data_IF_054041341020
#
_entry.id   IF_054041341020
#
_cell.length_a   1.000
_cell.length_b   1.000
_cell.length_c   1.000
_cell.angle_alpha   90.00
_cell.angle_beta   90.00
_cell.angle_gamma   90.00
#
_symmetry.space_group_name_H-M   'P 1'
#
loop_
_entity.id
_entity.type
_entity.pdbx_description
1 polymer ?
#
# COMPACT_ATOMS: atom_id res chain seq x y z
N UNK A 1 36.60 14.20 44.10
CA UNK A 1 36.09 15.24 44.10
C UNK A 1 35.24 15.61 42.59
N UNK A 2 33.77 15.37 42.32
CA UNK A 2 32.83 15.76 43.16
C UNK A 2 31.71 14.86 42.34
N UNK A 3 30.19 14.10 43.40
CA UNK A 3 29.49 13.52 42.14
C UNK A 3 28.71 14.17 41.16
N UNK A 4 28.09 13.53 40.23
CA UNK A 4 26.50 14.03 40.05
C UNK A 4 25.82 12.43 39.72
N UNK A 5 25.65 11.81 40.74
CA UNK A 5 23.80 10.55 40.76
C UNK A 5 23.08 11.18 40.30
N UNK A 6 22.49 11.27 39.45
CA UNK A 6 20.67 11.08 38.61
C UNK A 6 20.18 9.53 38.54
N UNK A 7 20.03 8.92 39.71
CA UNK A 7 19.13 7.65 39.29
C UNK A 7 17.60 7.74 38.90
N UNK A 8 17.72 7.05 37.55
CA UNK A 8 16.16 7.33 36.89
C UNK A 8 15.40 6.07 37.79
N UNK A 9 14.98 6.19 38.62
CA UNK A 9 13.84 5.22 38.68
C UNK A 9 12.67 5.03 38.10
N UNK A 10 13.34 4.13 37.07
CA UNK A 10 12.47 3.44 36.44
C UNK A 10 11.01 2.15 37.55
N UNK A 11 9.83 3.58 37.21
CA UNK A 11 8.69 2.85 37.93
C UNK A 11 8.38 1.46 37.21
N UNK A 12 9.00 0.12 37.24
CA UNK A 12 8.45 -0.78 37.23
C UNK A 12 7.21 -0.95 37.85
N UNK A 13 5.77 -0.40 37.63
CA UNK A 13 4.82 -0.91 38.26
C UNK A 13 4.59 -2.23 37.85
N UNK A 14 4.81 -3.52 38.94
CA UNK A 14 4.29 -5.06 39.00
C UNK A 14 3.06 -4.91 38.48
N UNK A 15 2.93 -5.51 37.04
CA UNK A 15 2.08 -6.52 36.65
C UNK A 15 2.93 -8.31 36.97
N UNK A 16 2.33 -8.24 38.19
CA UNK A 16 2.36 -10.32 38.74
C UNK A 16 0.98 -10.37 39.07
N UNK A 17 0.51 -11.55 37.62
CA UNK A 17 -0.26 -12.73 37.93
C UNK A 17 -1.67 -12.05 37.72
N UNK A 18 -1.08 -12.28 36.21
CA UNK A 18 -2.77 -12.80 35.93
C UNK A 18 -2.77 -13.76 34.12
N UNK A 19 -1.37 -14.61 34.10
CA UNK A 19 -1.46 -15.17 32.89
C UNK A 19 -2.18 -16.17 32.37
N UNK A 20 -3.40 -16.36 32.81
CA UNK A 20 -4.45 -17.67 32.45
C UNK A 20 -5.34 -17.27 31.61
N UNK A 21 -5.93 -16.07 31.61
CA UNK A 21 -7.11 -15.41 29.99
C UNK A 21 -6.20 -15.02 29.25
N UNK A 22 -6.34 -15.32 28.10
CA UNK A 22 -5.86 -15.00 26.78
C UNK A 22 -6.25 -13.64 26.57
N UNK A 23 -5.77 -12.45 25.58
CA UNK A 23 -6.12 -11.22 25.52
C UNK A 23 -7.53 -10.79 24.97
N UNK A 24 -8.48 -10.19 25.55
CA UNK A 24 -9.57 -9.54 25.55
C UNK A 24 -9.48 -8.81 24.20
N UNK A 25 -10.84 -8.77 23.22
CA UNK A 25 -10.89 -8.22 22.18
C UNK A 25 -11.32 -6.12 22.72
N UNK A 26 -11.46 -6.73 23.90
CA UNK A 26 -11.23 -4.70 24.41
C UNK A 26 -9.68 -4.33 24.48
N UNK A 27 -9.30 -5.21 25.33
CA UNK A 27 -7.43 -5.10 25.16
C UNK A 27 -7.16 -5.09 24.24
N UNK A 28 -7.14 -6.04 23.27
CA UNK A 28 -6.47 -5.73 22.11
C UNK A 28 -6.99 -4.02 21.23
N UNK A 29 -7.82 -3.16 21.38
CA UNK A 29 -8.20 -2.11 21.11
C UNK A 29 -6.83 -1.24 21.47
N UNK A 30 -7.33 -0.87 22.94
CA UNK A 30 -6.74 -0.07 23.82
C UNK A 30 -4.98 -0.73 23.61
N UNK A 31 -4.16 -1.50 23.75
CA UNK A 31 -3.16 -1.86 22.95
C UNK A 31 -2.71 -1.58 21.99
N UNK A 32 -3.66 -1.72 21.02
CA UNK A 32 -3.79 -1.16 18.97
C UNK A 32 -3.29 -0.02 19.38
N UNK A 33 -3.77 1.26 20.20
CA UNK A 33 -4.15 2.52 19.93
C UNK A 33 -2.67 3.09 20.98
N UNK A 34 -2.34 2.30 21.69
CA UNK A 34 -1.14 2.39 22.27
C UNK A 34 0.11 2.35 22.14
N UNK A 35 0.00 1.26 21.22
CA UNK A 35 1.43 0.48 20.18
C UNK A 35 1.76 1.74 19.12
N UNK A 36 0.43 2.12 18.23
CA UNK A 36 0.81 3.27 17.63
C UNK A 36 1.23 4.09 17.75
N UNK A 37 0.79 4.61 19.05
CA UNK A 37 1.14 5.86 19.99
C UNK A 37 2.80 5.69 20.29
N UNK A 38 2.74 4.54 20.62
CA UNK A 38 4.65 4.45 20.87
C UNK A 38 5.08 4.75 19.45
N UNK A 39 5.22 3.60 18.34
CA UNK A 39 5.79 3.74 17.28
C UNK A 39 5.63 4.53 16.37
N UNK A 40 4.64 5.15 17.12
CA UNK A 40 4.48 7.08 16.17
C UNK A 40 5.78 7.70 16.98
N UNK A 41 5.93 7.74 17.87
CA UNK A 41 6.73 8.90 18.80
C UNK A 41 8.50 8.35 18.73
N UNK A 42 8.59 6.68 18.38
CA UNK A 42 9.78 5.83 17.75
C UNK A 42 10.20 6.86 16.54
N UNK A 43 9.40 7.30 15.84
CA UNK A 43 9.12 7.17 14.31
C UNK A 43 9.55 8.44 13.54
N UNK A 44 8.90 9.44 15.01
CA UNK A 44 8.42 11.10 15.08
C UNK A 44 10.15 11.82 14.48
N UNK A 45 10.94 11.49 14.87
CA UNK A 45 11.85 12.56 14.71
C UNK A 45 12.50 12.23 13.16
N UNK A 46 12.57 10.58 12.55
CA UNK A 46 13.24 11.01 11.44
C UNK A 46 11.74 11.30 10.45
N UNK A 47 10.68 10.86 10.19
CA UNK A 47 9.61 11.61 10.10
C UNK A 47 9.37 13.07 9.76
N UNK A 48 9.43 13.58 10.70
CA UNK A 48 9.93 15.10 10.72
C UNK A 48 10.76 15.88 9.48
N UNK A 49 11.83 15.28 9.99
CA UNK A 49 13.15 14.99 9.28
C UNK A 49 12.71 15.22 7.69
N UNK A 50 12.42 13.84 7.04
CA UNK A 50 12.08 13.55 6.14
C UNK A 50 10.87 14.83 5.15
N UNK A 51 9.67 15.11 6.36
CA UNK A 51 9.25 16.30 5.69
C UNK A 51 9.07 17.44 5.61
N UNK A 52 10.49 17.53 6.85
CA UNK A 52 11.20 19.56 6.61
C UNK A 52 12.19 19.64 5.16
N UNK A 53 13.07 18.39 5.55
CA UNK A 53 13.75 18.44 4.23
C UNK A 53 13.44 18.17 3.11
N UNK A 54 12.57 17.76 3.12
CA UNK A 54 11.81 17.19 1.59
C UNK A 54 12.12 16.04 0.69
N UNK A 55 12.94 15.15 1.41
CA UNK A 55 13.91 13.92 1.00
C UNK A 55 13.28 12.64 2.13
N UNK A 56 13.54 11.55 1.45
CA UNK A 56 13.80 10.43 1.81
C UNK A 56 15.02 10.14 1.16
N UNK A 57 15.51 9.37 2.32
CA UNK A 57 17.11 8.58 1.92
C UNK A 57 16.68 7.12 2.17
N UNK A 58 17.17 6.42 1.41
CA UNK A 58 17.13 4.98 0.92
C UNK A 58 18.30 4.63 0.82
N UNK A 59 19.15 4.12 1.61
CA UNK A 59 20.71 3.53 1.49
C UNK A 59 21.50 4.89 0.81
N UNK A 60 22.42 5.05 -0.27
CA UNK A 60 22.70 5.66 -1.31
C UNK A 60 21.75 6.93 -1.94
N UNK A 61 20.52 6.61 -1.78
CA UNK A 61 19.38 7.27 -2.58
C UNK A 61 18.67 8.03 -2.17
N UNK A 62 18.49 8.98 -2.42
CA UNK A 62 17.68 10.45 -1.91
C UNK A 62 16.57 10.54 -3.13
N UNK A 63 15.60 10.82 -2.43
CA UNK A 63 14.26 10.86 -3.15
C UNK A 63 13.66 11.97 -2.90
N UNK A 64 13.82 13.70 -3.28
CA UNK A 64 13.53 14.94 -2.77
C UNK A 64 11.61 14.81 -3.37
N UNK A 65 10.83 15.48 -3.07
CA UNK A 65 9.96 15.86 -3.24
C UNK A 65 9.31 17.18 -3.07
N UNK A 66 8.33 17.84 -4.28
CA UNK A 66 7.73 18.91 -3.61
C UNK A 66 6.10 18.55 -3.25
N UNK A 67 5.58 19.34 -2.25
CA UNK A 67 3.64 19.26 -2.02
C UNK A 67 3.93 21.08 -1.90
N UNK A 68 2.45 20.51 -1.88
CA UNK A 68 1.28 21.71 -2.27
C UNK A 68 0.22 21.24 -0.77
N UNK A 69 -0.48 22.17 -0.04
CA UNK A 69 -1.10 21.75 0.62
C UNK A 69 -2.49 22.51 0.03
N UNK A 70 -3.91 21.73 -0.25
CA UNK A 70 -4.97 22.22 -0.35
C UNK A 70 -6.38 22.12 0.23
N UNK A 71 -7.35 23.12 0.04
CA UNK A 71 -8.30 23.92 0.93
C UNK A 71 -8.05 22.90 1.94
N UNK A 72 -9.73 23.25 2.81
CA UNK A 72 -8.91 23.07 4.40
C UNK A 72 -9.49 21.62 4.79
N UNK A 73 -8.66 20.79 5.61
CA UNK A 73 -8.70 19.50 6.18
C UNK A 73 -9.65 18.95 6.39
N UNK A 74 -10.00 18.03 6.10
CA UNK A 74 -11.69 17.23 6.62
C UNK A 74 -11.69 16.56 7.83
N UNK A 75 -12.37 16.10 8.56
CA UNK A 75 -12.47 15.80 10.08
C UNK A 75 -11.46 14.23 9.87
N UNK A 76 -11.99 13.13 9.32
CA UNK A 76 -11.54 12.26 9.23
C UNK A 76 -9.87 12.49 8.06
N UNK A 77 -9.02 13.40 8.45
CA UNK A 77 -8.13 13.61 7.77
C UNK A 77 -7.54 14.02 6.25
N UNK A 78 -6.29 14.63 5.86
CA UNK A 78 -6.30 14.86 4.78
C UNK A 78 -6.09 14.04 3.59
N UNK A 79 -6.71 14.19 2.24
CA UNK A 79 -5.70 13.53 1.24
C UNK A 79 -4.26 13.19 1.09
N UNK A 80 -3.84 12.52 -0.12
CA UNK A 80 -2.83 12.61 -0.30
C UNK A 80 -2.45 12.20 -1.61
N UNK A 81 -2.46 12.70 -2.82
CA UNK A 81 -2.02 12.25 -3.67
C UNK A 81 -0.56 12.31 -4.60
N UNK A 82 0.03 11.39 -4.92
CA UNK A 82 1.95 10.90 -4.94
C UNK A 82 1.66 11.17 -6.50
N UNK A 83 2.09 12.32 -7.24
CA UNK A 83 1.72 12.48 -8.71
C UNK A 83 3.79 12.09 -9.26
N UNK A 84 3.74 11.05 -9.90
CA UNK A 84 4.52 10.61 -10.35
C UNK A 84 5.42 10.92 -11.85
N UNK A 85 6.59 11.73 -12.04
CA UNK A 85 6.72 12.30 -13.20
C UNK A 85 6.81 11.80 -14.40
N UNK A 86 7.41 11.70 -15.51
CA UNK A 86 8.10 11.37 -16.69
C UNK A 86 9.26 11.29 -16.60
N UNK A 87 10.11 10.92 -18.02
CA UNK A 87 11.43 10.97 -18.46
C UNK A 87 12.39 10.00 -17.86
N UNK A 88 12.48 8.62 -18.18
CA UNK A 88 13.34 7.66 -17.94
C UNK A 88 14.44 8.04 -19.10
N UNK A 89 15.67 7.27 -18.93
CA UNK A 89 16.57 6.76 -19.74
C UNK A 89 17.56 8.26 -20.08
N UNK A 90 17.29 9.28 -19.50
CA UNK A 90 17.17 10.49 -19.36
C UNK A 90 18.51 11.51 -18.45
N UNK A 91 18.86 12.71 -18.88
CA UNK A 91 20.11 13.63 -18.00
C UNK A 91 19.46 13.86 -16.91
N UNK A 92 20.22 14.28 -15.82
CA UNK A 92 19.57 14.83 -14.59
C UNK A 92 19.01 15.76 -14.48
N UNK A 93 19.44 16.86 -15.90
CA UNK A 93 18.63 17.88 -15.70
C UNK A 93 17.18 17.37 -16.54
N UNK A 94 16.85 17.16 -17.16
CA UNK A 94 15.90 16.03 -18.08
C UNK A 94 14.71 15.88 -16.94
N UNK A 95 15.57 14.99 -16.38
CA UNK A 95 14.58 14.36 -15.04
C UNK A 95 14.39 15.23 -14.00
N UNK A 96 15.06 16.21 -14.07
CA UNK A 96 14.62 17.67 -12.67
C UNK A 96 13.39 17.97 -13.83
N UNK A 97 13.69 18.67 -14.87
CA UNK A 97 12.79 18.95 -15.64
C UNK A 97 11.25 18.61 -15.86
N UNK A 98 11.23 17.55 -15.65
CA UNK A 98 9.94 16.59 -15.66
C UNK A 98 9.77 16.35 -14.26
N UNK A 99 10.39 16.25 -13.19
CA UNK A 99 9.45 16.83 -11.57
C UNK A 99 9.16 18.18 -12.15
N UNK A 100 10.04 18.88 -11.69
CA UNK A 100 9.06 20.39 -12.24
C UNK A 100 7.59 20.57 -12.86
N UNK A 101 7.53 19.74 -13.65
CA UNK A 101 6.27 20.18 -14.55
C UNK A 101 5.46 19.38 -13.75
N UNK A 102 5.82 18.33 -13.11
CA UNK A 102 4.71 17.44 -12.61
C UNK A 102 4.21 18.10 -11.07
N UNK A 103 5.25 19.01 -10.80
CA UNK A 103 4.50 20.13 -9.25
C UNK A 103 3.55 20.53 -9.23
N UNK A 104 2.82 21.15 -10.41
CA UNK A 104 1.78 22.01 -10.87
C UNK A 104 0.66 21.22 -11.96
N UNK A 105 0.95 19.98 -11.81
CA UNK A 105 0.05 19.87 -13.18
C UNK A 105 -1.51 19.26 -12.49
N UNK A 106 -1.75 18.72 -11.47
CA UNK A 106 -3.24 18.56 -11.01
C UNK A 106 -3.03 19.52 -9.80
N UNK A 107 -4.60 19.80 -10.02
CA UNK A 107 -5.08 20.79 -8.54
C UNK A 107 -6.42 19.82 -7.68
N UNK A 108 -6.46 18.55 -6.90
CA UNK A 108 -7.57 17.96 -6.09
C UNK A 108 -7.95 19.08 -5.11
N UNK A 109 -9.23 19.07 -4.91
CA UNK A 109 -10.44 19.71 -4.35
C UNK A 109 -9.69 20.21 -2.74
N UNK A 110 -9.17 19.58 -2.03
CA UNK A 110 -8.41 19.03 -0.89
C UNK A 110 -7.36 18.15 -0.85
N UNK A 111 -6.43 18.07 0.27
CA UNK A 111 -5.07 17.33 0.39
C UNK A 111 -3.94 17.68 0.49
N UNK A 112 -3.19 16.98 0.74
CA UNK A 112 -1.26 17.01 0.27
C UNK A 112 -1.30 16.79 -1.13
N UNK A 113 -0.49 17.50 -2.12
CA UNK A 113 -0.60 16.96 -3.75
C UNK A 113 0.87 17.06 -3.73
N UNK A 114 1.68 16.19 -3.54
CA UNK A 114 3.12 15.77 -3.41
C UNK A 114 3.19 15.44 -5.07
N UNK A 115 4.61 15.55 -5.34
CA UNK A 115 5.31 15.55 -6.55
C UNK A 115 6.65 14.69 -6.23
N UNK A 116 7.23 13.48 -6.13
CA UNK A 116 8.91 13.29 -6.08
C UNK A 116 9.25 13.27 -6.91
N UNK A 117 10.62 13.39 -7.27
CA UNK A 117 11.42 13.50 -7.95
C UNK A 117 12.23 11.84 -7.49
N UNK A 118 12.19 11.30 -9.18
CA UNK A 118 12.77 10.25 -8.70
C UNK A 118 14.29 9.76 -8.58
N UNK A 119 14.86 8.97 -7.52
CA UNK A 119 16.04 8.92 -7.53
C UNK A 119 17.20 8.60 -8.32
N UNK A 120 17.17 8.08 -9.34
CA UNK A 120 17.90 7.89 -10.26
C UNK A 120 17.52 8.34 -11.98
N UNK A 121 18.14 8.11 -12.99
CA UNK A 121 17.95 9.00 -14.30
C UNK A 121 17.68 7.73 -14.98
N UNK A 122 17.78 6.19 -14.64
CA UNK A 122 17.33 4.68 -15.69
C UNK A 122 16.08 4.76 -16.30
N UNK A 123 15.83 3.93 -16.98
CA UNK A 123 14.90 3.97 -17.99
C UNK A 123 13.96 3.32 -16.83
N UNK A 124 13.73 2.32 -15.93
CA UNK A 124 13.17 1.77 -14.59
C UNK A 124 13.19 2.67 -13.08
N UNK A 125 13.26 3.97 -13.70
CA UNK A 125 13.45 4.89 -12.58
C UNK A 125 12.21 4.52 -10.92
N UNK A 126 11.66 3.85 -11.35
CA UNK A 126 10.02 4.00 -10.53
C UNK A 126 9.82 2.77 -9.71
N UNK A 127 10.75 1.66 -10.30
CA UNK A 127 10.72 0.15 -10.61
C UNK A 127 11.74 -0.38 -9.47
N UNK A 128 12.59 0.31 -9.12
CA UNK A 128 14.01 0.12 -8.71
C UNK A 128 13.48 -0.32 -7.15
N UNK A 129 14.42 -1.34 -6.38
CA UNK A 129 14.22 -1.69 -5.33
C UNK A 129 13.83 -1.08 -4.24
N UNK A 130 14.61 0.34 -4.22
CA UNK A 130 14.86 1.46 -3.01
C UNK A 130 13.26 2.01 -2.96
N UNK A 131 12.15 1.64 -4.52
CA UNK A 131 10.97 3.30 -4.54
C UNK A 131 9.83 2.59 -3.48
N UNK A 132 9.58 1.26 -3.38
CA UNK A 132 8.70 1.12 -2.58
C UNK A 132 8.68 1.15 -1.51
N UNK A 133 9.77 1.12 -0.27
CA UNK A 133 10.06 1.18 0.96
C UNK A 133 10.44 3.28 0.92
N UNK A 134 10.50 4.27 0.20
CA UNK A 134 10.35 5.63 0.00
C UNK A 134 9.09 5.96 0.38
N UNK A 135 8.44 5.38 -0.64
CA UNK A 135 7.30 5.44 -0.77
C UNK A 135 6.48 4.97 0.89
N UNK A 136 6.66 3.78 1.06
CA UNK A 136 6.20 3.92 2.50
C UNK A 136 6.53 4.75 3.82
N UNK A 137 7.36 5.00 3.61
CA UNK A 137 8.46 6.35 4.56
C UNK A 137 7.66 7.84 4.03
N UNK A 138 7.38 8.36 2.82
CA UNK A 138 6.78 8.96 2.39
C UNK A 138 5.23 9.64 2.84
N UNK A 139 4.15 8.11 2.63
CA UNK A 139 3.25 8.21 3.56
C UNK A 139 3.02 8.10 5.02
N UNK A 140 4.35 7.40 5.82
CA UNK A 140 3.67 7.64 7.40
C UNK A 140 4.25 8.94 7.35
N UNK A 141 5.13 9.54 6.78
CA UNK A 141 5.73 10.85 7.56
C UNK A 141 4.32 12.18 6.77
N UNK A 142 3.30 11.96 5.66
CA UNK A 142 2.66 12.64 5.57
C UNK A 142 1.64 12.75 6.61
N UNK A 143 1.10 11.21 6.73
CA UNK A 143 0.63 10.96 8.14
C UNK A 143 0.76 11.63 9.44
N UNK A 144 1.88 11.86 9.67
CA UNK A 144 2.62 12.32 10.90
C UNK A 144 2.14 13.61 11.07
N UNK A 145 3.02 14.62 9.72
CA UNK A 145 3.17 15.88 9.57
C UNK A 145 1.70 16.47 9.17
N UNK A 146 1.59 16.14 8.41
CA UNK A 146 -0.23 16.89 7.88
C UNK A 146 -1.49 15.76 8.05
N UNK A 147 -1.37 15.27 8.71
CA UNK A 147 -2.40 14.39 9.20
C UNK A 147 -3.44 13.70 8.28
N UNK A 148 -2.72 13.37 7.39
CA UNK A 148 -2.62 12.83 6.10
C UNK A 148 -4.12 11.14 6.43
N UNK A 149 -5.14 10.83 5.88
CA UNK A 149 -5.76 9.79 6.30
C UNK A 149 -4.59 8.52 5.50
N UNK A 150 -4.56 7.11 6.16
CA UNK A 150 -3.83 6.17 5.50
C UNK A 150 -4.95 6.02 4.51
N UNK A 151 -6.27 5.82 4.24
CA UNK A 151 -7.40 5.47 3.78
C UNK A 151 -7.42 6.71 2.69
N UNK A 152 -6.89 7.55 2.35
CA UNK A 152 -7.02 8.80 1.01
C UNK A 152 -5.72 8.78 0.68
N UNK A 153 -4.86 7.93 0.38
CA UNK A 153 -3.50 8.11 -0.43
C UNK A 153 -3.70 7.22 -1.99
N UNK A 154 -3.17 8.69 -2.70
CA UNK A 154 -3.76 8.30 -4.33
C UNK A 154 -2.47 7.91 -4.92
N UNK A 155 -2.13 6.86 -5.96
CA UNK A 155 -1.09 7.27 -6.46
C UNK A 155 -1.50 7.55 -8.16
N UNK A 156 -0.36 8.44 -8.75
CA UNK A 156 -0.65 9.14 -10.04
C UNK A 156 0.53 8.94 -11.17
N UNK A 157 0.65 8.56 -12.42
CA UNK A 157 1.98 8.75 -12.95
C UNK A 157 1.77 9.15 -14.12
N UNK A 158 2.64 10.22 -14.68
CA UNK A 158 2.97 10.14 -16.34
C UNK A 158 3.34 9.52 -16.94
N UNK A 159 3.90 9.07 -18.66
CA UNK A 159 4.56 8.71 -18.92
C UNK A 159 5.78 7.45 -18.19
N UNK A 160 7.41 7.24 -18.41
CA UNK A 160 7.67 6.91 -17.48
C UNK A 160 7.45 7.06 -15.81
N UNK A 161 6.70 8.01 -15.22
CA UNK A 161 5.90 8.12 -14.19
C UNK A 161 4.26 6.94 -14.14
N UNK A 162 3.60 6.86 -15.55
CA UNK A 162 2.56 5.61 -15.39
C UNK A 162 3.05 4.39 -15.74
N UNK A 163 4.19 4.48 -16.45
CA UNK A 163 5.46 2.61 -16.38
C UNK A 163 5.56 2.54 -14.91
N UNK A 164 6.10 3.33 -13.76
CA UNK A 164 6.27 3.27 -12.77
C UNK A 164 5.15 2.97 -11.84
N UNK A 165 4.02 3.36 -12.17
CA UNK A 165 2.55 3.23 -11.90
C UNK A 165 2.25 1.87 -11.57
N UNK A 166 2.10 1.01 -13.20
CA UNK A 166 1.55 0.24 -13.59
C UNK A 166 2.63 -0.91 -12.44
N UNK A 167 3.72 -1.03 -12.31
CA UNK A 167 4.26 -1.89 -11.19
C UNK A 167 4.05 -1.45 -9.99
N UNK A 168 3.99 -0.56 -9.42
CA UNK A 168 3.69 0.37 -7.87
C UNK A 168 2.16 0.29 -6.88
N UNK A 169 1.43 0.13 -8.11
CA UNK A 169 -0.07 0.33 -7.89
C UNK A 169 -0.55 -1.44 -7.36
N UNK A 170 -0.20 -2.33 -8.19
CA UNK A 170 -0.17 -3.69 -8.01
C UNK A 170 0.59 -4.00 -6.54
N UNK A 171 1.90 -3.40 -6.85
CA UNK A 171 2.82 -4.50 -5.69
C UNK A 171 2.71 -3.76 -4.11
N UNK A 172 2.09 -2.42 -4.13
CA UNK A 172 1.61 -1.58 -3.11
C UNK A 172 0.34 -1.31 -2.95
N UNK A 173 -0.61 -2.02 -3.30
CA UNK A 173 -2.14 -1.97 -3.50
C UNK A 173 -3.06 -1.48 -2.17
N UNK A 174 -2.42 -2.29 -1.11
CA UNK A 174 -3.08 -2.12 0.80
C UNK A 174 -2.02 -0.79 0.91
N UNK A 175 -1.60 0.48 0.09
CA UNK A 175 -1.21 1.39 0.04
C UNK A 175 -2.50 2.74 -0.09
N UNK A 176 -2.96 2.22 -1.01
CA UNK A 176 -3.46 2.93 -1.68
C UNK A 176 -5.07 2.66 -2.00
N UNK A 177 -5.79 4.34 -2.10
CA UNK A 177 -7.35 4.21 -2.09
C UNK A 177 -7.70 4.23 -3.63
N UNK A 178 -7.33 4.74 -4.38
CA UNK A 178 -7.32 4.88 -6.27
C UNK A 178 -5.75 4.85 -6.56
N UNK A 179 -5.45 4.60 -7.65
CA UNK A 179 -4.15 4.68 -8.77
C UNK A 179 -4.85 4.87 -9.93
N UNK A 180 -3.84 6.31 -10.81
CA UNK A 180 -4.32 6.49 -12.06
C UNK A 180 -3.27 6.67 -12.85
N UNK A 181 -3.17 5.64 -13.70
CA UNK A 181 -2.14 5.66 -14.99
C UNK A 181 -2.39 6.53 -16.18
N UNK A 182 -1.32 7.64 -16.68
CA UNK A 182 -1.49 8.14 -17.57
C UNK A 182 0.09 7.78 -18.52
N UNK A 183 -0.49 7.61 -19.76
CA UNK A 183 0.35 7.23 -20.79
C UNK A 183 1.72 6.79 -20.59
N UNK A 184 1.64 5.69 -20.04
CA UNK A 184 2.42 4.29 -19.49
C UNK A 184 2.52 3.43 -20.26
N UNK A 185 3.26 2.48 -20.48
CA UNK A 185 3.84 1.28 -20.44
C UNK A 185 3.68 0.38 -19.41
N UNK A 186 2.78 -1.09 -19.70
CA UNK A 186 2.46 -1.92 -18.74
C UNK A 186 3.75 -2.83 -18.10
N UNK A 187 4.58 -2.84 -19.40
CA UNK A 187 5.82 -3.90 -19.24
C UNK A 187 4.94 -5.18 -18.70
N UNK A 188 5.80 -6.14 -17.66
CA UNK A 188 5.38 -7.07 -17.20
C UNK A 188 3.94 -7.31 -16.45
N UNK A 189 4.07 -6.09 -15.37
CA UNK A 189 2.42 -5.31 -14.36
C UNK A 189 1.96 -6.75 -14.48
N UNK A 190 1.53 -7.37 -12.91
CA UNK A 190 0.51 -8.33 -12.93
C UNK A 190 -0.67 -7.29 -12.45
N UNK A 191 -1.97 -7.55 -13.07
CA UNK A 191 -3.26 -7.06 -12.76
C UNK A 191 -3.84 -7.98 -11.80
N UNK A 192 -3.44 -9.02 -11.19
CA UNK A 192 -3.69 -9.74 -10.10
C UNK A 192 -4.18 -9.02 -8.95
N UNK A 193 -3.10 -8.19 -8.64
CA UNK A 193 -3.04 -7.95 -6.66
C UNK A 193 -3.79 -6.15 -6.86
N UNK A 194 -4.66 -5.61 -8.54
CA UNK A 194 -5.42 -4.79 -8.51
C UNK A 194 -6.72 -5.37 -8.21
N UNK A 195 -7.27 -6.06 -7.24
CA UNK A 195 -8.27 -6.99 -6.85
C UNK A 195 -9.07 -6.08 -6.55
N UNK A 196 -8.67 -5.06 -5.33
CA UNK A 196 -9.33 -4.03 -4.33
C UNK A 196 -8.81 -2.83 -4.52
N UNK A 197 -8.09 -2.32 -5.56
CA UNK A 197 -7.13 -1.23 -5.60
C UNK A 197 -8.44 -0.98 -7.31
N UNK A 198 -8.47 0.30 -7.23
CA UNK A 198 -9.17 1.49 -7.72
C UNK A 198 -8.41 1.58 -8.87
N UNK A 199 -8.74 1.09 -10.02
CA UNK A 199 -7.09 1.29 -10.92
C UNK A 199 -7.60 2.21 -11.87
N UNK A 200 -7.82 3.32 -12.81
CA UNK A 200 -7.60 4.20 -14.04
C UNK A 200 -6.19 4.06 -15.16
N UNK A 201 -6.63 3.84 -16.69
CA UNK A 201 -5.95 4.13 -17.62
C UNK A 201 -6.34 5.57 -18.34
N UNK A 202 -5.28 6.27 -18.69
CA UNK A 202 -5.61 7.45 -19.29
C UNK A 202 -4.68 7.39 -20.39
N UNK A 203 -4.82 7.49 -21.53
CA UNK A 203 -3.93 7.23 -22.79
C UNK A 203 -4.27 7.68 -24.13
N UNK A 204 -3.66 8.31 -24.85
CA UNK A 204 -3.51 9.04 -25.69
C UNK A 204 -3.84 7.93 -27.71
N UNK A 205 -4.44 8.37 -28.00
CA UNK A 205 -4.78 7.13 -28.78
C UNK A 205 -3.89 6.98 -30.01
N UNK A 206 -2.98 8.72 -30.31
CA UNK A 206 -1.88 8.60 -31.24
C UNK A 206 -0.13 7.76 -30.55
N UNK A 207 -0.88 8.24 -29.06
CA UNK A 207 0.93 7.43 -28.40
C UNK A 207 1.26 6.31 -28.86
N UNK A 208 1.95 5.76 -29.99
CA UNK A 208 2.00 4.47 -30.48
C UNK A 208 3.56 4.25 -29.95
N UNK A 209 4.52 5.01 -29.29
CA UNK A 209 5.30 4.84 -28.72
C UNK A 209 5.42 3.68 -28.01
N UNK A 210 6.56 2.37 -27.94
CA UNK A 210 6.43 1.28 -27.26
C UNK A 210 4.92 0.64 -27.31
N UNK A 211 4.03 0.60 -27.99
CA UNK A 211 2.75 0.06 -28.32
C UNK A 211 2.02 0.80 -27.27
N UNK A 212 1.98 1.50 -26.46
CA UNK A 212 1.30 2.15 -25.20
C UNK A 212 -0.05 2.09 -25.77
N UNK A 213 -1.10 3.00 -26.87
CA UNK A 213 -2.02 2.57 -26.92
C UNK A 213 -2.89 1.58 -27.17
N UNK A 214 -2.15 0.71 -27.79
CA UNK A 214 -2.42 -0.68 -28.27
C UNK A 214 -2.54 -2.09 -26.78
N UNK A 215 -1.04 -1.63 -26.06
CA UNK A 215 -1.12 -2.04 -24.58
C UNK A 215 -2.09 -1.29 -23.47
N UNK A 216 -2.75 -0.83 -23.38
CA UNK A 216 -3.78 0.41 -23.08
C UNK A 216 -5.02 -0.14 -23.35
N UNK A 217 -5.35 -0.60 -24.39
CA UNK A 217 -6.56 -1.46 -25.03
C UNK A 217 -6.67 -2.97 -24.30
N UNK A 218 -5.57 -3.32 -24.82
CA UNK A 218 -5.00 -5.25 -24.08
C UNK A 218 -5.47 -4.75 -22.60
N UNK A 219 -5.32 -4.10 -21.64
CA UNK A 219 -4.72 -3.79 -20.26
C UNK A 219 -7.11 -3.68 -19.54
N UNK A 220 -7.48 -2.81 -20.55
CA UNK A 220 -8.99 -2.56 -20.79
C UNK A 220 -9.61 -3.87 -20.40
N UNK A 221 -9.04 -4.27 -21.52
CA UNK A 221 -9.88 -6.25 -22.02
C UNK A 221 -9.75 -7.07 -20.76
N UNK A 222 -8.47 -6.95 -20.43
CA UNK A 222 -8.31 -7.74 -19.27
C UNK A 222 -8.78 -7.27 -18.03
N UNK A 223 -8.52 -6.37 -17.74
CA UNK A 223 -9.50 -5.45 -16.41
C UNK A 223 -11.12 -6.02 -16.37
N UNK A 224 -12.06 -5.66 -17.63
CA UNK A 224 -13.19 -6.13 -17.71
C UNK A 224 -13.77 -7.32 -17.59
N UNK A 225 -12.28 -8.28 -18.16
CA UNK A 225 -12.77 -9.95 -17.86
C UNK A 225 -12.37 -10.15 -16.33
N UNK A 226 -11.74 -9.67 -16.12
CA UNK A 226 -11.34 -9.70 -14.40
C UNK A 226 -12.34 -9.50 -13.44
N UNK A 227 -13.00 -8.23 -14.09
CA UNK A 227 -13.98 -7.78 -12.92
C UNK A 227 -15.59 -8.43 -13.53
N UNK A 228 -15.59 -9.14 -14.87
CA UNK A 228 -16.92 -9.45 -15.42
C UNK A 228 -16.74 -11.07 -14.57
N UNK A 229 -15.43 -11.83 -14.23
CA UNK A 229 -15.24 -12.76 -13.50
C UNK A 229 -15.53 -12.70 -11.75
N UNK A 230 -15.56 -11.42 -11.52
CA UNK A 230 -15.15 -11.23 -9.91
C UNK A 230 -16.45 -9.78 -9.68
N UNK A 231 -17.15 -10.31 -9.68
CA UNK A 231 -18.33 -8.95 -9.45
C UNK A 231 -18.00 -8.14 -8.30
N UNK A 232 -17.89 -6.50 -8.88
CA UNK A 232 -18.03 -5.80 -7.60
C UNK A 232 -15.82 -5.78 -6.99
N UNK A 233 -15.40 -6.26 -7.70
CA UNK A 233 -13.61 -6.23 -8.05
C UNK A 233 -12.94 -5.44 -8.91
N UNK A 234 -11.88 -5.35 -9.07
CA UNK A 234 -11.15 -4.96 -9.82
C UNK A 234 -11.50 -3.66 -10.44
N UNK A 235 -12.10 -2.88 -9.88
CA UNK A 235 -12.93 -1.71 -10.26
C UNK A 235 -11.65 -0.65 -10.79
N UNK A 236 -12.53 -0.29 -12.17
CA UNK A 236 -11.99 0.29 -13.09
C UNK A 236 -12.17 1.27 -14.07
N UNK A 237 -11.38 2.16 -14.79
CA UNK A 237 -11.80 3.24 -15.77
C UNK A 237 -10.66 3.85 -16.83
N UNK A 238 -11.14 3.07 -18.14
CA UNK A 238 -10.08 3.33 -19.16
C UNK A 238 -10.59 4.23 -20.22
N UNK A 239 -9.77 5.50 -20.41
CA UNK A 239 -9.87 6.45 -21.60
C UNK A 239 -8.82 6.54 -22.69
N UNK A 240 -9.30 6.03 -23.72
CA UNK A 240 -8.24 5.85 -24.81
C UNK A 240 -8.78 7.03 -25.80
N UNK A 241 -8.31 8.04 -25.50
CA UNK A 241 -8.37 8.93 -26.26
C UNK A 241 -8.10 9.48 -27.82
N UNK A 242 -9.20 8.87 -29.07
CA UNK A 242 -8.92 9.55 -30.56
C UNK A 242 -7.93 9.84 -30.90
N UNK A 243 -6.75 10.15 -31.73
CA UNK A 243 -6.13 11.27 -32.38
C UNK A 243 -5.05 12.06 -31.33
N UNK A 244 -5.59 11.89 -29.81
CA UNK A 244 -4.54 12.69 -29.20
C UNK A 244 -3.10 11.73 -28.99
N UNK A 245 -2.06 12.76 -28.99
CA UNK A 245 -0.36 12.25 -28.73
C UNK A 245 -0.22 11.60 -27.42
N UNK A 246 1.42 11.51 -26.76
CA UNK A 246 1.65 11.42 -25.61
C UNK A 246 1.15 12.06 -24.51
N UNK A 247 0.89 13.31 -24.95
CA UNK A 247 0.03 14.95 -23.90
C UNK A 247 -1.63 14.52 -24.46
N UNK A 248 -1.79 13.73 -23.44
CA UNK A 248 -3.82 13.98 -23.81
C UNK A 248 -4.41 15.83 -23.27
N UNK A 249 -3.50 16.58 -23.62
CA UNK A 249 -4.00 18.08 -23.12
C UNK A 249 -4.83 18.05 -21.99
N UNK A 250 -4.40 17.32 -20.96
CA UNK A 250 -4.90 17.43 -19.63
C UNK A 250 -6.45 16.84 -19.39
N UNK A 251 -6.97 15.71 -20.24
CA UNK A 251 -7.80 15.39 -20.31
C UNK A 251 -7.92 14.71 -18.89
N UNK A 252 -6.87 13.97 -18.53
CA UNK A 252 -6.57 13.07 -17.45
C UNK A 252 -6.53 13.40 -16.22
N UNK A 253 -6.63 14.79 -15.81
CA UNK A 253 -7.38 15.66 -14.89
C UNK A 253 -8.43 14.82 -14.57
N UNK A 254 -9.67 14.45 -15.32
CA UNK A 254 -10.33 13.83 -14.65
C UNK A 254 -10.51 12.83 -14.00
N UNK A 255 -9.46 12.14 -13.64
CA UNK A 255 -9.30 10.84 -13.12
C UNK A 255 -8.50 11.79 -11.31
N UNK A 256 -8.39 13.04 -11.19
CA UNK A 256 -8.32 13.62 -9.67
C UNK A 256 -10.12 13.38 -8.97
N UNK A 257 -10.61 13.68 -9.39
CA UNK A 257 -12.35 13.11 -9.05
C UNK A 257 -12.88 12.00 -9.26
N UNK A 258 -12.04 11.64 -9.91
CA UNK A 258 -12.59 9.76 -9.91
C UNK A 258 -12.11 9.15 -8.67
N UNK A 259 -10.64 9.62 -8.62
CA UNK A 259 -9.71 9.01 -7.22
C UNK A 259 -10.51 8.81 -6.28
N UNK A 260 -10.85 10.92 -5.94
CA UNK A 260 -10.85 11.18 -5.04
C UNK A 260 -12.29 10.76 -3.95
N UNK A 261 -13.48 10.04 -4.73
CA UNK A 261 -14.89 9.60 -4.84
C UNK A 261 -14.23 7.97 -3.97
N UNK A 262 -12.73 7.47 -3.75
CA UNK A 262 -12.84 6.14 -3.07
C UNK A 262 -12.22 6.53 -2.06
N UNK A 263 -12.18 5.52 -1.02
CA UNK A 263 -11.81 5.15 0.10
C UNK A 263 -10.82 3.41 0.25
N UNK A 264 -9.85 3.49 0.76
CA UNK A 264 -9.01 2.36 0.82
C UNK A 264 -9.87 1.31 1.75
N UNK A 265 -10.25 0.26 0.82
CA UNK A 265 -10.71 -1.23 1.93
C UNK A 265 -9.03 -1.41 2.51
N UNK A 266 -8.86 -0.95 3.76
CA UNK A 266 -7.59 -1.53 4.46
C UNK A 266 -8.00 -2.94 4.70
N UNK A 267 -9.00 -3.91 5.22
CA UNK A 267 -9.22 -4.90 5.53
C UNK A 267 -10.07 -5.67 4.41
N UNK A 268 -10.14 -6.27 3.17
CA UNK A 268 -10.58 -6.54 2.38
C UNK A 268 -11.23 -7.71 2.49
N UNK A 269 -12.64 -8.36 2.14
CA UNK A 269 -12.61 -9.51 2.19
C UNK A 269 -12.62 -10.91 1.81
N UNK A 270 -11.65 -10.47 0.41
CA UNK A 270 -10.64 -11.02 -0.34
C UNK A 270 -9.37 -10.15 -0.86
N UNK A 271 -8.43 -11.08 -0.84
CA UNK A 271 -7.19 -11.02 -1.17
C UNK A 271 -6.66 -11.64 -2.25
N UNK A 272 -6.32 -11.21 -3.55
CA UNK A 272 -5.31 -11.77 -4.52
C UNK A 272 -3.91 -11.21 -4.39
N UNK A 273 -3.07 -11.80 -4.34
CA UNK A 273 -1.41 -11.27 -4.17
C UNK A 273 -0.73 -12.13 -5.23
N UNK A 274 -0.27 -11.22 -6.26
CA UNK A 274 0.85 -11.98 -6.98
C UNK A 274 2.25 -10.93 -6.66
N UNK A 275 3.87 -12.11 -6.25
CA UNK A 275 4.89 -11.75 -5.70
C UNK A 275 5.71 -10.88 -7.01
N UNK A 276 5.77 -9.55 -7.15
CA UNK A 276 6.61 -9.10 -8.37
C UNK A 276 8.04 -9.78 -7.77
N UNK A 277 9.36 -9.20 -8.89
CA UNK A 277 10.89 -9.31 -8.85
C UNK A 277 10.94 -8.45 -7.35
N UNK A 278 10.25 -7.39 -7.36
CA UNK A 278 10.72 -6.56 -5.55
C UNK A 278 9.34 -6.99 -4.64
N UNK A 279 10.31 -8.08 -3.90
CA UNK A 279 9.38 -9.41 -3.49
C UNK A 279 8.85 -8.28 -1.92
N UNK A 280 7.42 -8.54 -1.28
CA UNK A 280 7.28 -8.00 -0.45
C UNK A 280 6.78 -8.79 0.87
N UNK A 281 7.19 -8.94 2.14
CA UNK A 281 6.85 -9.92 3.02
C UNK A 281 5.19 -10.19 3.58
N UNK A 282 4.27 -9.26 3.14
CA UNK A 282 3.35 -8.45 4.09
C UNK A 282 2.35 -7.85 3.05
N UNK A 283 0.88 -8.37 2.34
CA UNK A 283 0.14 -7.12 1.30
C UNK A 283 -1.22 -7.81 2.36
N UNK A 284 -1.71 -6.32 2.23
CA UNK A 284 -3.13 -6.27 3.41
C UNK A 284 -2.94 -7.00 4.58
N UNK A 285 -3.57 -8.21 4.75
CA UNK A 285 -3.96 -9.58 6.03
C UNK A 285 -3.24 -10.76 5.73
N UNK A 286 -2.38 -10.60 4.37
CA UNK A 286 -1.35 -12.03 3.89
C UNK A 286 0.03 -11.74 4.00
N UNK A 287 0.77 -12.21 4.80
CA UNK A 287 2.05 -12.21 4.63
C UNK A 287 3.12 -13.96 4.16
N UNK A 288 4.79 -13.73 3.36
CA UNK A 288 4.77 -14.67 3.30
C UNK A 288 6.31 -14.33 4.24
N UNK A 289 7.28 -15.46 4.74
CA UNK A 289 8.61 -15.21 5.19
C UNK A 289 9.38 -15.65 4.01
N UNK A 290 8.92 -16.11 2.99
CA UNK A 290 10.01 -16.40 1.98
C UNK A 290 9.28 -15.86 0.55
N UNK A 291 9.16 -14.79 0.92
CA UNK A 291 8.77 -14.64 -0.74
C UNK A 291 9.55 -15.02 -2.12
N UNK A 292 8.83 -14.88 -3.24
CA UNK A 292 9.51 -15.82 -4.51
C UNK A 292 8.62 -14.92 -5.57
N UNK A 293 9.33 -14.69 -6.81
CA UNK A 293 8.74 -14.03 -7.97
C UNK A 293 7.94 -14.71 -8.90
N UNK A 294 6.70 -14.40 -8.86
CA UNK A 294 5.57 -14.98 -9.56
C UNK A 294 5.20 -16.05 -8.72
N UNK A 295 4.93 -16.19 -7.60
CA UNK A 295 4.23 -17.04 -6.64
C UNK A 295 3.23 -15.87 -6.30
N UNK A 296 1.55 -16.96 -5.92
CA UNK A 296 0.39 -16.02 -5.93
C UNK A 296 -0.57 -16.86 -4.86
N UNK A 297 -0.99 -16.00 -4.18
CA UNK A 297 -2.23 -16.45 -3.16
C UNK A 297 -3.48 -15.28 -3.51
N UNK A 298 -4.55 -16.33 -3.03
CA UNK A 298 -6.09 -16.05 -3.53
C UNK A 298 -6.80 -16.37 -2.14
N UNK A 299 -7.28 -15.56 -1.39
CA UNK A 299 -7.61 -16.00 0.42
C UNK A 299 -8.88 -14.93 0.42
N UNK A 300 -10.13 -15.42 0.80
CA UNK A 300 -11.16 -14.94 1.07
C UNK A 300 -11.40 -14.90 2.97
N UNK A 301 -12.02 -13.87 3.41
CA UNK A 301 -12.69 -14.56 4.71
C UNK A 301 -14.10 -13.95 4.63
N UNK A 302 -15.20 -14.90 4.68
CA UNK A 302 -16.58 -14.67 4.85
C UNK A 302 -17.00 -15.28 6.52
N UNK A 303 -17.37 -14.41 7.22
CA UNK A 303 -17.75 -14.50 8.55
C UNK A 303 -16.79 -14.89 9.09
N UNK A 304 -16.79 -16.21 9.72
CA UNK A 304 -15.51 -16.75 10.72
C UNK A 304 -15.05 -17.95 10.02
N UNK A 305 -14.85 -18.41 8.49
CA UNK A 305 -14.11 -19.01 7.14
C UNK A 305 -13.25 -18.71 6.51
N UNK A 306 -11.94 -19.10 6.62
CA UNK A 306 -11.13 -18.73 5.95
C UNK A 306 -11.00 -19.31 4.53
N UNK A 307 -10.96 -18.95 3.25
CA UNK A 307 -10.49 -20.11 2.28
C UNK A 307 -9.74 -19.95 1.37
N UNK A 308 -8.70 -20.41 1.09
CA UNK A 308 -7.55 -20.34 0.41
C UNK A 308 -8.14 -20.38 -1.12
N UNK A 309 -8.19 -20.10 -2.07
CA UNK A 309 -8.14 -20.67 -3.31
C UNK A 309 -7.35 -21.03 -3.98
N UNK A 310 -5.99 -20.18 -3.77
CA UNK A 310 -4.33 -20.46 -4.38
C UNK A 310 -3.56 -20.22 -3.58
N UNK A 311 -2.93 -20.85 -3.34
CA UNK A 311 -1.67 -20.30 -2.49
C UNK A 311 -0.14 -21.27 -2.88
N UNK A 312 0.62 -20.46 -3.66
CA UNK A 312 1.75 -21.04 -4.12
C UNK A 312 3.13 -20.52 -3.58
N UNK A 313 3.48 -20.40 -2.38
CA UNK A 313 4.20 -20.22 -1.43
C UNK A 313 4.15 -21.26 -0.68
N UNK A 314 5.38 -21.44 -0.19
CA UNK A 314 5.75 -22.29 0.81
C UNK A 314 5.13 -22.56 2.40
N UNK A 315 5.28 -20.97 2.79
CA UNK A 315 4.40 -20.31 3.98
C UNK A 315 4.14 -19.16 3.71
N UNK A 316 2.83 -19.39 3.98
CA UNK A 316 1.62 -18.61 3.50
C UNK A 316 0.93 -17.95 5.52
N UNK A 317 1.42 -16.45 5.97
CA UNK A 317 0.68 -16.24 6.97
C UNK A 317 -0.37 -15.84 6.93
N UNK A 318 -1.37 -15.60 7.86
CA UNK A 318 -2.87 -15.18 7.33
C UNK A 318 -3.11 -14.37 9.01
N UNK A 319 -2.69 -12.80 8.96
CA UNK A 319 -2.57 -11.89 9.94
C UNK A 319 -4.37 -12.10 9.68
N UNK A 320 -4.41 -11.44 11.52
CA UNK A 320 -6.18 -11.60 11.92
C UNK A 320 -6.29 -10.47 12.87
N UNK A 321 -7.44 -9.76 12.86
CA UNK A 321 -7.62 -8.99 13.83
C UNK A 321 -8.91 -8.94 14.31
N UNK A 322 -9.69 -8.55 15.23
CA UNK A 322 -11.53 -8.17 15.29
C UNK A 322 -12.40 -7.65 14.69
N UNK A 323 -11.83 -6.95 13.21
CA UNK A 323 -12.68 -6.01 12.62
C UNK A 323 -12.78 -7.07 11.70
N UNK A 324 -11.64 -8.23 11.10
CA UNK A 324 -11.59 -9.21 9.77
C UNK A 324 -12.58 -10.49 10.58
N UNK A 325 -12.88 -10.69 11.46
CA UNK A 325 -13.46 -11.95 11.80
C UNK A 325 -13.23 -12.00 13.67
N UNK A 326 -14.23 -12.89 14.03
CA UNK A 326 -14.75 -12.80 15.46
C UNK A 326 -13.43 -13.66 15.70
N UNK A 327 -12.75 -13.60 16.65
CA UNK A 327 -11.55 -14.55 17.38
C UNK A 327 -12.23 -15.34 18.71
N UNK A 328 -13.40 -14.77 19.34
CA UNK A 328 -13.80 -15.49 20.00
C UNK A 328 -14.82 -16.78 20.14
N UNK A 329 -15.07 -16.82 18.88
CA UNK A 329 -15.53 -17.94 18.16
C UNK A 329 -14.00 -18.72 17.11
N UNK A 330 -15.00 -20.34 17.01
CA UNK A 330 -13.84 -20.70 16.02
C UNK A 330 -14.06 -20.57 14.88
N UNK A 331 -12.53 -20.91 14.30
CA UNK A 331 -12.00 -19.79 12.20
C UNK A 331 -11.93 -21.31 11.94
N UNK A 332 -12.55 -21.40 10.82
CA UNK A 332 -12.95 -22.29 10.11
C UNK A 332 -11.70 -22.00 8.75
N UNK A 333 -10.43 -23.12 8.55
CA UNK A 333 -9.85 -23.00 6.88
C UNK A 333 -10.10 -23.63 6.56
N UNK A 334 -10.26 -23.45 4.83
CA UNK A 334 -10.79 -24.76 3.72
C UNK A 334 -9.78 -24.50 3.10
N UNK A 335 -8.60 -24.90 2.56
CA UNK A 335 -8.01 -25.17 1.50
C UNK A 335 -8.14 -26.84 0.53
N UNK A 336 -8.36 -26.27 -0.65
CA UNK A 336 -9.22 -27.23 -1.64
C UNK A 336 -10.25 -28.15 -1.23
N UNK A 337 -11.08 -27.11 -0.63
CA UNK A 337 -12.95 -27.71 -0.72
C UNK A 337 -12.55 -28.19 0.67
N UNK A 338 -11.26 -28.61 1.54
CA UNK A 338 -11.14 -29.46 2.82
C UNK A 338 -10.93 -28.67 3.78
N UNK A 339 -11.89 -28.67 5.48
CA UNK A 339 -11.29 -28.12 6.24
C UNK A 339 -10.42 -28.70 6.91
N UNK A 340 -9.07 -27.95 6.93
CA UNK A 340 -7.68 -27.92 7.36
C UNK A 340 -7.41 -27.65 8.92
N UNK A 341 -8.34 -26.78 9.54
CA UNK A 341 -8.32 -26.08 10.92
C UNK A 341 -10.10 -25.64 10.87
N UNK A 342 -9.94 -26.26 12.33
CA UNK A 342 -11.66 -25.74 13.17
C UNK A 342 -11.31 -25.07 14.40
N UNK A 343 -10.79 -24.18 15.01
CA UNK A 343 -10.44 -23.72 16.09
C UNK A 343 -10.03 -22.48 16.61
N UNK A 344 -10.53 -21.92 17.86
CA UNK A 344 -10.16 -20.41 18.07
C UNK A 344 -8.45 -20.49 17.91
N UNK A 345 -8.31 -18.63 17.37
CA UNK A 345 -7.15 -18.33 17.36
C UNK A 345 -7.05 -17.21 18.71
N UNK A 346 -5.59 -17.56 19.14
CA UNK A 346 -5.09 -16.70 20.36
C UNK A 346 -4.59 -14.86 19.91
N UNK A 347 -4.95 -14.14 20.47
CA UNK A 347 -4.58 -12.76 20.49
C UNK A 347 -3.19 -12.71 21.47
N UNK A 348 -2.09 -12.11 20.44
CA UNK A 348 -1.34 -11.88 21.24
C UNK A 348 0.01 -10.90 21.06
N UNK A 349 0.26 -10.17 22.29
CA UNK A 349 0.32 -8.76 22.40
C UNK A 349 1.82 -8.73 21.67
N UNK A 350 2.57 -9.43 21.09
CA UNK A 350 3.76 -9.48 20.27
C UNK A 350 3.59 -8.66 18.67
N UNK A 351 2.29 -9.24 17.86
CA UNK A 351 1.74 -8.50 17.00
C UNK A 351 1.13 -7.68 16.64
N UNK A 352 0.57 -7.24 17.91
CA UNK A 352 -0.16 -6.08 17.67
C UNK A 352 1.45 -5.11 17.73
N UNK A 353 2.46 -5.37 18.74
CA UNK A 353 3.73 -4.58 18.72
C UNK A 353 4.67 -4.27 17.39
N UNK A 354 4.63 -5.95 16.92
CA UNK A 354 5.47 -5.80 15.78
C UNK A 354 4.74 -5.06 14.35
N UNK A 355 3.36 -5.56 14.36
CA UNK A 355 2.44 -5.25 13.17
C UNK A 355 1.68 -2.98 13.12
N UNK A 356 2.08 -2.69 14.41
CA UNK A 356 2.10 -1.08 14.41
C UNK A 356 2.75 -0.24 13.90
N UNK A 357 4.48 -0.99 13.06
CA UNK A 357 5.12 -0.72 13.01
C UNK A 357 5.03 0.51 11.41
N UNK A 358 3.77 0.01 10.85
CA UNK A 358 3.16 0.87 9.93
C UNK A 358 2.47 1.83 9.58
N UNK A 359 2.19 2.55 11.13
CA UNK A 359 1.21 3.29 11.48
C UNK A 359 -0.04 3.46 10.85
N UNK A 360 -0.42 2.22 10.70
CA UNK A 360 -1.76 2.04 10.41
C UNK A 360 -2.76 1.71 11.18
N UNK A 361 -3.50 1.98 11.79
CA UNK A 361 -4.30 1.20 12.60
C UNK A 361 -5.07 -0.02 12.26
N UNK A 362 -6.05 0.50 10.83
CA UNK A 362 -7.00 -0.51 10.45
C UNK A 362 -5.82 -1.97 9.81
N UNK A 363 -4.45 -1.86 9.88
CA UNK A 363 -3.08 -2.83 9.84
C UNK A 363 -2.70 -3.48 10.98
N UNK A 364 -3.28 -3.07 12.21
CA UNK A 364 -2.25 -4.10 13.54
C UNK A 364 -3.28 -5.16 13.53
N UNK A 365 -2.60 -6.37 13.40
CA UNK A 365 -3.42 -7.49 14.02
C UNK A 365 -2.70 -7.74 14.95
N UNK A 366 -3.88 -8.64 15.67
CA UNK A 366 -3.38 -9.60 17.41
C UNK A 366 -3.49 -10.85 17.07
N UNK A 367 -3.47 -11.82 15.75
CA UNK A 367 -3.31 -13.26 15.87
C UNK A 367 -3.07 -13.29 14.33
N UNK A 368 -2.22 -14.99 14.22
CA UNK A 368 -1.48 -15.12 13.18
C UNK A 368 -1.36 -16.77 12.67
N UNK A 369 -2.04 -16.80 11.44
CA UNK A 369 -2.20 -18.32 11.30
C UNK A 369 -1.00 -18.33 9.93
N UNK A 370 0.18 -19.66 10.62
CA UNK A 370 1.34 -20.32 9.48
C UNK A 370 -0.03 -21.20 8.42
N UNK A 371 0.20 -21.14 7.04
CA UNK A 371 -0.17 -22.20 6.02
C UNK A 371 1.00 -22.80 5.95
N UNK A 372 1.36 -24.22 6.10
CA UNK A 372 2.41 -24.75 5.47
C UNK A 372 1.96 -25.98 5.13
N UNK A 373 2.86 -26.79 3.98
CA UNK A 373 2.28 -28.05 4.06
C UNK A 373 0.85 -28.82 4.14
N UNK A 374 0.01 -27.88 3.42
CA UNK A 374 -1.07 -28.35 3.69
C UNK A 374 -1.98 -28.25 5.44
N UNK A 375 -0.95 -27.71 6.24
CA UNK A 375 -1.49 -27.77 7.53
C UNK A 375 -1.77 -26.32 8.29
N UNK A 376 -2.72 -26.09 9.09
CA UNK A 376 -2.78 -24.15 9.98
C UNK A 376 -1.65 -24.78 11.32
N UNK A 377 -0.85 -23.89 11.81
CA UNK A 377 0.09 -23.99 12.69
C UNK A 377 -0.25 -22.18 13.26
N UNK A 378 -1.09 -21.82 14.51
CA UNK A 378 -1.04 -20.65 14.81
C UNK A 378 -0.11 -20.94 15.78
N UNK A 379 0.22 -19.26 15.30
CA UNK A 379 1.68 -18.62 15.98
C UNK A 379 1.34 -17.63 16.44
#
# INVERSE_FOLDING_TARGET
MIKRLLLLFVLVCSITNSFSQGLSKAAVVEASKKAIAIETENQKLELQKIWSQKVVTQGAFEMKFAYRILGEKPADGRSLYISLHGGGNTSSAANDQQWKNQINLYTPKEGVYLAPRAPTNTWNLWHEDHIDDMFAEIVKAAVLNEGVNPNKVYLLGYSAGGDGLFQLAPRMADYWAAASMMAGHPGDASALSLRNLPFAIYMGGADAAYKRNELAKVWAEKLDSLQTKNPGSYVHDVHIYEGLPHWMSRRDTNAIQWMASFTRKALPSKVAWHQDDRHHQQFYWLGTPLPETGKEAVVSITKNTITIERNDNPQLYIYLNDQLLNLDKKIKVVLNGKTVYNNKADRKLVLIQTTAKRLDLDLVFSARMLIKDGKVIEQ
#
